data_IF_307034155644
#
_entry.id   IF_307034155644
#
_cell.length_a   1.000
_cell.length_b   1.000
_cell.length_c   1.000
_cell.angle_alpha   90.00
_cell.angle_beta   90.00
_cell.angle_gamma   90.00
#
_symmetry.space_group_name_H-M   'P 1'
#
loop_
_entity.id
_entity.type
_entity.pdbx_description
1 polymer ?
#
# COMPACT_ATOMS: atom_id res chain seq x y z
N UNK A 1 23.37 -24.92 -4.03
CA UNK A 1 22.49 -24.51 -5.84
C UNK A 1 20.70 -24.91 -5.48
N UNK A 2 20.86 -26.31 -5.20
CA UNK A 2 19.21 -27.00 -5.31
C UNK A 2 18.25 -26.18 -4.49
N UNK A 3 18.84 -25.84 -3.42
CA UNK A 3 17.52 -24.36 -2.90
C UNK A 3 17.16 -23.77 -3.08
N UNK A 4 17.69 -22.86 -4.10
CA UNK A 4 17.07 -21.54 -5.35
C UNK A 4 15.93 -22.65 -6.15
N UNK A 5 16.62 -23.89 -6.81
CA UNK A 5 15.73 -24.65 -7.83
C UNK A 5 14.23 -25.23 -7.22
N UNK A 6 14.60 -25.53 -6.01
CA UNK A 6 13.39 -26.07 -5.27
C UNK A 6 12.37 -24.75 -5.22
N UNK A 7 12.51 -23.71 -4.42
CA UNK A 7 11.81 -22.28 -4.52
C UNK A 7 11.15 -21.99 -6.09
N UNK A 8 12.09 -22.04 -6.80
CA UNK A 8 11.83 -21.57 -8.34
C UNK A 8 10.38 -22.62 -8.93
N UNK A 9 10.75 -23.93 -8.32
CA UNK A 9 9.92 -25.07 -9.25
C UNK A 9 8.86 -24.99 -8.18
N UNK A 10 8.67 -24.49 -7.04
CA UNK A 10 7.04 -24.48 -6.28
C UNK A 10 6.87 -23.20 -6.56
N UNK A 11 7.21 -22.24 -7.04
CA UNK A 11 6.49 -21.11 -7.24
C UNK A 11 5.50 -21.24 -9.07
N UNK A 12 6.35 -21.76 -9.58
CA UNK A 12 5.85 -22.21 -10.88
C UNK A 12 4.58 -23.11 -10.91
N UNK A 13 4.93 -24.17 -9.83
CA UNK A 13 3.31 -24.99 -9.57
C UNK A 13 2.19 -24.66 -9.01
N UNK A 14 1.90 -23.23 -7.84
CA UNK A 14 1.01 -22.48 -7.14
C UNK A 14 0.51 -21.43 -8.42
N UNK A 15 1.17 -20.86 -9.05
CA UNK A 15 0.82 -20.03 -10.36
C UNK A 15 0.25 -20.52 -11.06
N UNK A 16 0.31 -21.57 -11.54
CA UNK A 16 -0.84 -22.31 -12.22
C UNK A 16 -1.77 -22.89 -11.24
N UNK A 17 -1.96 -23.08 -9.94
CA UNK A 17 -3.08 -23.47 -9.05
C UNK A 17 -3.43 -22.50 -9.23
N UNK A 18 -3.08 -20.98 -9.05
CA UNK A 18 -3.97 -19.92 -8.66
C UNK A 18 -4.60 -19.07 -10.10
N UNK A 19 -3.93 -19.82 -11.49
CA UNK A 19 -4.74 -19.09 -12.58
C UNK A 19 -5.75 -20.14 -12.76
N UNK A 20 -5.94 -21.35 -12.28
CA UNK A 20 -6.86 -22.60 -11.94
C UNK A 20 -8.27 -22.16 -11.21
N UNK A 21 -7.82 -22.04 -9.91
CA UNK A 21 -8.65 -21.55 -9.10
C UNK A 21 -9.32 -19.85 -8.64
N UNK A 22 -9.96 -19.66 -9.43
CA UNK A 22 -10.33 -17.99 -8.89
C UNK A 22 -10.22 -17.76 -7.41
N UNK A 23 -10.72 -18.65 -6.63
CA UNK A 23 -10.71 -18.28 -5.27
C UNK A 23 -9.40 -17.81 -4.59
N UNK A 24 -8.28 -18.41 -5.42
CA UNK A 24 -6.98 -18.60 -4.86
C UNK A 24 -6.21 -17.14 -5.32
N UNK A 25 -7.13 -16.62 -6.72
CA UNK A 25 -6.51 -15.43 -7.26
C UNK A 25 -6.29 -14.41 -6.29
N UNK A 26 -4.93 -13.56 -6.06
CA UNK A 26 -4.52 -12.46 -4.96
C UNK A 26 -5.42 -10.89 -5.85
N UNK A 27 -5.76 -10.52 -4.93
CA UNK A 27 -6.49 -9.06 -5.66
C UNK A 27 -6.05 -8.12 -4.67
N UNK A 28 -6.05 -6.96 -5.12
CA UNK A 28 -5.50 -5.35 -4.41
C UNK A 28 -6.71 -5.45 -3.21
N UNK A 29 -6.98 -5.31 -1.99
CA UNK A 29 -7.88 -4.98 -1.12
C UNK A 29 -8.12 -3.63 -0.92
N UNK A 30 -7.05 -2.97 -0.96
CA UNK A 30 -6.56 -1.39 -0.54
C UNK A 30 -5.96 -0.94 -0.86
N UNK A 31 -5.44 0.42 -1.28
CA UNK A 31 -4.07 1.22 -1.12
C UNK A 31 -4.25 2.58 -0.16
N UNK A 32 -3.81 2.85 0.83
CA UNK A 32 -3.36 3.48 1.45
C UNK A 32 -2.14 4.45 1.43
N UNK A 33 -3.22 5.75 1.15
CA UNK A 33 -1.81 6.95 1.20
C UNK A 33 -1.75 7.34 2.31
N UNK A 34 -0.41 7.41 3.07
CA UNK A 34 -0.04 8.36 3.85
C UNK A 34 0.72 9.12 4.30
N UNK A 35 0.49 10.78 4.77
CA UNK A 35 1.58 12.10 4.80
C UNK A 35 1.45 12.39 6.25
N UNK A 36 2.85 11.78 7.11
CA UNK A 36 2.93 12.65 8.12
C UNK A 36 3.89 13.64 8.17
N UNK A 37 3.08 14.44 8.93
CA UNK A 37 3.84 16.26 8.59
C UNK A 37 4.65 16.42 10.04
N UNK A 38 4.39 15.72 11.00
CA UNK A 38 4.82 16.15 12.43
C UNK A 38 4.94 17.35 13.18
N UNK A 39 3.59 18.19 12.43
CA UNK A 39 3.08 19.40 13.15
C UNK A 39 1.67 19.23 12.98
N UNK A 40 0.86 20.21 13.64
CA UNK A 40 -0.54 20.48 13.45
C UNK A 40 -0.36 22.03 12.92
N UNK A 41 -1.43 22.34 12.15
CA UNK A 41 -1.96 23.50 11.94
C UNK A 41 -1.78 23.48 10.26
N UNK A 42 -1.41 24.76 9.44
CA UNK A 42 -1.51 24.96 7.94
C UNK A 42 -0.58 23.80 7.03
N UNK A 43 0.53 23.20 7.86
CA UNK A 43 1.11 22.40 6.95
C UNK A 43 0.24 21.01 6.77
N UNK A 44 -0.31 20.72 8.15
CA UNK A 44 -1.73 19.28 8.44
C UNK A 44 -2.58 19.86 6.81
N UNK A 45 -2.97 21.31 7.00
CA UNK A 45 -4.17 21.37 5.56
C UNK A 45 -3.64 21.23 4.26
N UNK A 46 -2.65 21.70 4.47
CA UNK A 46 -1.92 21.40 2.85
C UNK A 46 -1.80 20.09 2.32
N UNK A 47 -1.57 19.17 3.58
CA UNK A 47 -1.48 17.42 3.64
C UNK A 47 -2.71 16.96 3.12
N UNK A 48 -3.26 17.33 3.69
CA UNK A 48 -4.73 17.66 2.84
C UNK A 48 -5.31 17.83 2.06
N UNK A 49 -5.06 18.46 1.34
CA UNK A 49 -5.12 19.19 0.38
C UNK A 49 -4.73 18.42 -1.16
N UNK A 50 -3.22 18.62 -0.94
CA UNK A 50 -2.45 17.32 -1.67
C UNK A 50 -3.44 15.90 -1.68
N UNK A 51 -3.47 15.39 -0.82
CA UNK A 51 -4.28 13.84 -1.01
C UNK A 51 -5.43 14.04 -1.54
N UNK A 52 -5.97 15.05 -1.02
CA UNK A 52 -7.68 15.20 -2.03
C UNK A 52 -7.49 15.39 -3.60
N UNK A 53 -6.21 16.42 -3.87
CA UNK A 53 -5.92 16.44 -5.64
C UNK A 53 -5.55 15.22 -5.69
N UNK A 54 -5.22 14.70 -5.42
CA UNK A 54 -4.08 13.21 -6.24
C UNK A 54 -5.54 12.46 -5.94
N UNK A 55 -6.17 12.07 -4.97
CA UNK A 55 -7.40 11.22 -4.99
C UNK A 55 -8.14 11.13 -5.28
N UNK A 56 -8.60 12.59 -5.47
CA UNK A 56 -10.44 13.11 -5.40
C UNK A 56 -11.26 12.31 -4.56
N UNK A 57 -10.56 12.07 -3.07
CA UNK A 57 -11.43 11.79 -2.33
C UNK A 57 -10.80 12.37 -0.45
N UNK A 58 -12.08 12.29 0.49
CA UNK A 58 -11.87 13.14 1.92
C UNK A 58 -10.84 12.76 2.23
N UNK A 59 -9.41 13.30 2.76
CA UNK A 59 -8.58 12.53 3.61
C UNK A 59 -9.17 12.48 5.22
N UNK A 60 -8.20 11.68 5.75
CA UNK A 60 -8.65 11.61 7.07
C UNK A 60 -7.95 11.84 8.40
N UNK A 61 -7.59 12.72 8.91
CA UNK A 61 -6.65 12.63 9.99
C UNK A 61 -6.08 11.97 10.73
N UNK A 62 -4.58 11.90 10.98
CA UNK A 62 -4.31 11.01 12.12
C UNK A 62 -4.18 11.64 13.12
N UNK A 63 -4.84 11.33 14.29
CA UNK A 63 -4.30 11.89 15.91
C UNK A 63 -3.48 11.14 16.55
N UNK A 64 -2.53 12.09 17.33
CA UNK A 64 -1.55 11.68 18.31
C UNK A 64 -1.92 10.75 19.37
N UNK A 65 -1.27 9.77 19.82
CA UNK A 65 -1.72 8.91 21.10
C UNK A 65 -0.83 9.26 22.18
N UNK A 66 0.28 9.56 21.24
CA UNK A 66 1.28 9.63 22.68
C UNK A 66 1.91 10.84 22.99
N UNK A 67 2.26 11.46 23.66
CA UNK A 67 2.94 12.79 24.22
C UNK A 67 4.61 12.69 24.24
N UNK A 68 5.19 13.76 22.97
CA UNK A 68 6.45 13.10 22.75
C UNK A 68 7.18 14.37 22.33
N UNK A 69 7.76 15.17 23.93
CA UNK A 69 8.57 16.24 23.85
C UNK A 69 9.50 16.95 22.86
N UNK A 70 9.98 15.95 22.30
CA UNK A 70 11.19 16.15 21.17
C UNK A 70 10.90 16.25 19.90
N UNK A 71 9.66 16.18 19.91
CA UNK A 71 8.93 16.69 18.48
C UNK A 71 7.81 17.76 18.79
N UNK A 72 7.72 18.68 20.25
CA UNK A 72 6.90 19.18 20.83
C UNK A 72 5.37 18.45 20.05
N UNK A 73 5.24 17.30 20.22
CA UNK A 73 3.99 16.66 20.03
C UNK A 73 3.34 16.47 21.44
N UNK A 74 2.03 16.82 21.52
CA UNK A 74 0.68 16.58 22.43
C UNK A 74 -0.03 15.14 22.30
N UNK A 75 -0.55 14.71 22.88
CA UNK A 75 -1.73 13.66 22.75
C UNK A 75 -2.86 14.62 22.54
N UNK A 76 -3.73 13.81 21.28
CA UNK A 76 -5.36 13.99 21.02
C UNK A 76 -4.37 14.94 19.51
N UNK A 77 -3.10 15.67 19.96
CA UNK A 77 -2.93 16.47 18.73
C UNK A 77 -3.30 16.12 16.71
N UNK A 78 -3.25 16.65 16.12
CA UNK A 78 -3.66 16.00 14.44
C UNK A 78 -2.02 16.45 13.85
N UNK A 79 -1.76 15.60 13.47
CA UNK A 79 -0.13 15.36 13.18
C UNK A 79 0.06 15.31 11.09
N UNK A 80 -0.93 14.19 11.10
CA UNK A 80 -0.82 13.89 9.82
C UNK A 80 -2.40 13.71 8.61
N UNK A 81 -2.36 12.89 7.73
CA UNK A 81 -3.56 12.89 6.99
C UNK A 81 -3.35 11.52 6.26
N UNK A 82 -4.88 10.85 6.16
CA UNK A 82 -4.15 9.03 4.88
C UNK A 82 -5.65 9.46 4.50
N UNK A 83 -5.64 8.71 3.64
CA UNK A 83 -7.13 8.62 2.24
C UNK A 83 -6.73 6.81 2.11
N UNK A 84 -7.89 5.87 2.27
CA UNK A 84 -7.80 4.69 2.06
C UNK A 84 -8.83 4.71 0.83
N UNK A 85 -7.94 4.09 -0.73
CA UNK A 85 -8.85 3.75 -1.98
C UNK A 85 -8.75 2.14 -2.11
N UNK A 86 -10.18 2.07 -2.60
CA UNK A 86 -10.18 0.72 -2.83
C UNK A 86 -11.23 0.30 -4.35
N UNK A 87 -11.18 -0.72 -4.89
CA UNK A 87 -11.82 -0.67 -6.01
C UNK A 87 -11.22 -0.23 -7.30
N UNK A 88 -12.03 0.44 -8.21
CA UNK A 88 -10.84 0.61 -9.54
C UNK A 88 -10.46 1.81 -9.30
N UNK A 89 -10.45 2.90 -8.29
CA UNK A 89 -9.94 3.87 -7.98
C UNK A 89 -8.39 3.44 -7.29
N UNK A 90 -8.37 2.87 -6.49
CA UNK A 90 -7.00 2.17 -6.02
C UNK A 90 -5.82 1.03 -6.90
N UNK A 91 -6.91 0.66 -8.16
CA UNK A 91 -5.77 -0.17 -9.38
C UNK A 91 -5.53 1.07 -10.19
N UNK A 92 -6.10 2.26 -10.43
CA UNK A 92 -5.59 3.29 -11.20
C UNK A 92 -4.43 3.99 -10.43
N UNK A 93 -4.79 4.44 -9.03
CA UNK A 93 -3.75 5.15 -8.72
C UNK A 93 -2.48 4.28 -8.54
N UNK A 94 -2.65 2.51 -7.94
CA UNK A 94 -1.64 1.98 -7.88
C UNK A 94 -0.59 1.83 -9.60
N UNK A 95 -1.00 1.97 -10.64
CA UNK A 95 -0.50 2.06 -11.65
C UNK A 95 0.35 3.26 -12.21
N UNK A 96 -0.16 4.61 -11.39
CA UNK A 96 0.38 5.64 -11.75
C UNK A 96 1.27 6.06 -10.34
N UNK A 97 1.17 5.26 -9.79
CA UNK A 97 2.40 5.18 -8.14
C UNK A 97 3.57 4.72 -9.06
N UNK A 98 3.21 3.53 -9.37
CA UNK A 98 3.95 2.45 -9.85
C UNK A 98 5.00 2.97 -10.60
N UNK A 99 4.51 3.96 -11.57
CA UNK A 99 5.30 4.42 -12.72
C UNK A 99 6.21 5.47 -12.63
N UNK A 100 5.95 6.85 -11.40
CA UNK A 100 6.41 7.37 -10.35
C UNK A 100 7.70 6.70 -9.77
N UNK A 101 8.01 5.24 -9.82
CA UNK A 101 9.08 4.60 -9.05
C UNK A 101 9.39 3.57 -10.08
N UNK A 102 9.54 4.07 -11.39
CA UNK A 102 9.99 3.26 -12.57
C UNK A 102 10.03 1.37 -12.66
N UNK A 103 8.77 1.39 -11.98
CA UNK A 103 8.39 0.24 -11.21
C UNK A 103 9.65 -0.81 -10.22
N UNK A 104 10.44 -0.17 -9.86
CA UNK A 104 11.50 -0.84 -9.29
C UNK A 104 11.13 -0.62 -7.85
N UNK A 105 10.96 -2.25 -7.24
CA UNK A 105 10.67 -2.29 -5.74
C UNK A 105 11.54 -3.20 -5.09
N UNK A 106 12.24 -3.13 -3.84
CA UNK A 106 13.12 -4.03 -2.96
C UNK A 106 12.28 -4.89 -2.57
N UNK A 107 12.99 -5.97 -2.73
CA UNK A 107 12.92 -7.03 -2.02
C UNK A 107 12.15 -6.72 -0.86
N UNK A 108 12.68 -6.29 0.18
CA UNK A 108 12.49 -5.71 1.87
C UNK A 108 11.24 -5.12 1.71
N UNK A 109 10.72 -4.40 0.66
CA UNK A 109 9.69 -3.61 1.25
C UNK A 109 8.52 -4.39 1.03
N UNK A 110 8.73 -5.70 1.21
CA UNK A 110 7.40 -6.84 1.51
C UNK A 110 7.45 -7.42 2.61
N UNK A 111 6.28 -7.63 3.63
CA UNK A 111 6.04 -7.98 4.50
C UNK A 111 5.75 -9.84 4.48
N UNK A 112 6.13 -10.35 4.80
CA UNK A 112 5.85 -11.81 5.54
C UNK A 112 4.62 -12.24 4.97
N UNK A 113 3.47 -11.35 4.81
CA UNK A 113 1.76 -12.06 4.49
C UNK A 113 1.47 -11.19 3.03
N UNK A 114 2.83 -10.63 2.26
CA UNK A 114 2.85 -10.35 1.10
C UNK A 114 2.43 -9.32 0.52
N UNK A 115 1.66 -8.09 1.90
CA UNK A 115 1.77 -6.65 1.74
C UNK A 115 2.81 -5.60 1.12
N UNK A 116 2.94 -5.19 0.72
CA UNK A 116 4.13 -4.04 0.42
C UNK A 116 3.82 -2.69 0.54
N UNK A 117 4.88 -1.59 0.81
CA UNK A 117 4.94 -0.38 0.66
C UNK A 117 6.22 -0.10 -0.13
N UNK A 118 5.82 1.31 -0.44
CA UNK A 118 6.94 2.63 -0.76
C UNK A 118 6.55 3.84 -0.41
N UNK A 119 7.40 4.61 -0.40
CA UNK A 119 7.39 5.69 -0.34
C UNK A 119 7.63 6.88 -1.36
N UNK A 120 6.53 7.90 -1.89
CA UNK A 120 6.84 8.66 -3.43
C UNK A 120 7.39 10.09 -2.44
N UNK A 121 8.68 10.35 -3.12
CA UNK A 121 9.69 11.43 -2.54
C UNK A 121 8.73 12.90 -2.58
N UNK A 122 7.74 13.15 -3.92
CA UNK A 122 7.15 14.14 -4.71
C UNK A 122 5.85 13.92 -4.71
N UNK A 123 4.87 14.67 -4.80
CA UNK A 123 3.83 14.16 -5.05
C UNK A 123 3.82 14.81 -6.65
N UNK A 124 4.63 15.62 -7.12
CA UNK A 124 4.56 15.76 -8.54
C UNK A 124 5.34 14.60 -9.26
N UNK A 125 5.80 13.40 -9.03
CA UNK A 125 6.16 12.88 -9.36
C UNK A 125 4.99 11.44 -10.15
N UNK A 126 4.06 11.98 -9.37
CA UNK A 126 2.14 11.55 -9.97
C UNK A 126 2.06 12.06 -11.56
N UNK A 127 1.28 11.67 -12.41
CA UNK A 127 1.24 11.66 -13.73
C UNK A 127 -0.33 12.55 -13.21
N UNK A 128 -0.33 13.53 -13.87
CA UNK A 128 -1.16 14.32 -13.90
C UNK A 128 -1.54 15.33 -12.31
N UNK A 129 -0.75 15.79 -11.81
CA UNK A 129 -0.75 16.92 -10.97
C UNK A 129 0.42 17.88 -10.89
N UNK A 130 -0.17 18.97 -10.89
CA UNK A 130 0.68 20.02 -11.53
C UNK A 130 1.04 20.89 -10.16
N UNK A 131 2.54 21.25 -10.10
CA UNK A 131 2.81 21.60 -8.97
C UNK A 131 2.06 23.53 -8.67
N UNK A 132 1.96 23.13 -6.88
CA UNK A 132 1.63 24.35 -6.38
C UNK A 132 2.16 25.38 -5.41
N UNK A 133 2.35 26.07 -5.14
CA UNK A 133 3.97 26.72 -4.34
C UNK A 133 3.18 26.94 -3.37
N UNK A 134 1.99 27.41 -3.47
CA UNK A 134 1.43 27.41 -1.67
C UNK A 134 1.52 26.34 -0.80
N UNK A 135 1.69 25.11 -1.57
CA UNK A 135 1.23 23.42 -0.97
C UNK A 135 2.82 23.01 -0.96
N UNK A 136 3.45 23.55 -1.42
CA UNK A 136 4.98 23.28 -1.17
C UNK A 136 5.42 21.77 -1.73
N UNK A 137 6.52 21.35 -2.10
CA UNK A 137 6.95 20.01 -1.76
C UNK A 137 6.47 19.09 -0.77
N UNK A 138 6.05 17.61 -0.83
CA UNK A 138 5.41 16.76 0.32
C UNK A 138 5.50 15.44 -0.62
N UNK A 139 6.24 14.59 0.07
CA UNK A 139 6.11 13.28 -0.09
C UNK A 139 5.40 12.50 0.29
N UNK A 140 4.56 11.23 0.05
CA UNK A 140 3.65 10.24 1.07
C UNK A 140 3.99 9.12 0.63
N UNK A 141 3.94 8.43 2.12
CA UNK A 141 4.24 6.68 2.20
C UNK A 141 2.68 6.32 0.62
N UNK A 142 2.25 5.00 0.43
CA UNK A 142 1.75 4.26 -0.23
C UNK A 142 1.75 2.71 0.43
N UNK A 143 0.90 2.52 0.68
CA UNK A 143 0.55 0.94 1.14
C UNK A 143 -0.51 0.11 0.78
N UNK A 144 -0.17 -1.00 0.06
CA UNK A 144 -0.78 -1.76 -0.53
C UNK A 144 -1.17 -3.06 0.00
N UNK A 145 -2.21 -3.41 -0.13
CA UNK A 145 -2.85 -4.86 1.00
C UNK A 145 -3.47 -5.39 0.23
N UNK A 146 -2.97 -6.54 -0.13
CA UNK A 146 -3.22 -7.95 -0.84
C UNK A 146 -4.01 -8.73 0.10
N UNK A 147 -5.19 -9.63 -0.84
CA UNK A 147 -6.14 -10.47 0.06
C UNK A 147 -6.44 -11.33 -1.20
N UNK A 148 -6.68 -12.39 -0.72
CA UNK A 148 -7.46 -13.55 -1.32
C UNK A 148 -8.94 -13.51 -0.94
N UNK A 149 -9.66 -13.92 -1.79
CA UNK A 149 -11.39 -14.10 -1.79
C UNK A 149 -11.41 -15.07 -0.14
N UNK A 150 -12.13 -14.71 0.33
CA UNK A 150 -12.68 -15.34 1.63
C UNK A 150 -11.72 -14.70 2.95
N UNK A 151 -11.02 -13.92 2.61
CA UNK A 151 -10.49 -13.03 3.48
C UNK A 151 -11.68 -12.53 4.78
N UNK A 152 -12.27 -11.84 4.25
CA UNK A 152 -13.37 -11.90 4.73
C UNK A 152 -13.67 -12.55 6.35
N UNK A 153 -13.44 -13.63 6.34
CA UNK A 153 -13.79 -14.46 7.79
C UNK A 153 -12.90 -14.08 8.81
N UNK A 154 -12.21 -13.29 8.62
CA UNK A 154 -10.91 -12.92 9.87
C UNK A 154 -11.96 -11.49 10.18
N UNK A 155 -12.46 -10.60 9.40
CA UNK A 155 -13.08 -9.57 9.82
C UNK A 155 -14.84 -8.82 9.62
N UNK A 156 -15.61 -10.55 9.60
CA UNK A 156 -16.71 -10.41 10.15
C UNK A 156 -17.13 -10.61 11.17
N UNK A 157 -18.29 -10.02 12.13
CA UNK A 157 -18.95 -9.99 13.38
C UNK A 157 -18.93 -11.60 13.98
N UNK A 158 -19.90 -11.96 13.34
CA UNK A 158 -20.53 -13.79 13.40
C UNK A 158 -19.31 -14.62 12.49
N UNK A 159 -19.19 -15.80 13.45
CA UNK A 159 -18.40 -16.63 13.49
C UNK A 159 -16.99 -16.26 12.51
N UNK A 160 -16.43 -15.37 13.45
CA UNK A 160 -15.23 -14.95 13.09
C UNK A 160 -14.10 -16.27 13.22
N UNK A 161 -13.36 -16.11 12.10
CA UNK A 161 -12.03 -17.11 12.22
C UNK A 161 -10.81 -16.96 11.83
N UNK A 162 -9.66 -17.63 12.00
CA UNK A 162 -8.63 -17.41 11.89
C UNK A 162 -8.29 -17.58 10.07
N UNK A 163 -7.18 -16.88 9.69
CA UNK A 163 -7.14 -17.21 8.15
C UNK A 163 -6.42 -19.04 8.38
N UNK A 164 -6.57 -20.16 7.41
CA UNK A 164 -5.65 -21.42 7.79
C UNK A 164 -4.20 -20.85 6.95
N UNK A 165 -3.21 -21.05 7.30
CA UNK A 165 -1.97 -20.59 6.67
C UNK A 165 -1.99 -21.47 5.48
N UNK A 166 -2.61 -22.21 4.87
CA UNK A 166 -2.59 -22.20 3.32
C UNK A 166 -3.44 -21.55 2.33
N UNK A 167 -4.19 -20.80 3.35
CA UNK A 167 -4.87 -19.87 2.15
C UNK A 167 -3.75 -18.56 2.45
N UNK A 168 -3.08 -18.26 3.08
CA UNK A 168 -2.45 -16.87 2.93
C UNK A 168 -1.60 -17.05 2.48
N UNK A 169 -1.51 -15.20 2.07
CA UNK A 169 -0.58 -14.98 1.13
C UNK A 169 0.86 -15.28 1.25
N UNK A 170 2.16 -15.52 0.88
CA UNK A 170 3.51 -15.58 0.89
C UNK A 170 3.99 -14.56 -0.03
N UNK A 171 5.28 -13.91 0.23
CA UNK A 171 5.67 -12.80 -0.26
C UNK A 171 5.89 -13.18 -1.13
N UNK A 172 6.69 -14.62 -1.98
CA UNK A 172 6.68 -15.39 -3.17
C UNK A 172 5.53 -14.63 -4.18
N UNK A 173 4.50 -15.19 -3.37
CA UNK A 173 3.48 -15.49 -3.88
C UNK A 173 3.24 -13.55 -4.51
N UNK A 174 3.00 -12.82 -3.81
CA UNK A 174 3.08 -11.30 -4.24
C UNK A 174 3.87 -11.20 -5.14
N UNK A 175 5.19 -11.44 -4.61
CA UNK A 175 6.18 -10.48 -5.86
C UNK A 175 6.02 -11.20 -7.55
N UNK A 176 5.65 -12.46 -7.62
CA UNK A 176 5.34 -12.73 -8.59
C UNK A 176 4.00 -12.03 -9.38
N UNK A 177 2.55 -12.13 -8.52
CA UNK A 177 1.60 -11.51 -8.53
C UNK A 177 2.10 -9.78 -9.18
N UNK A 178 2.76 -9.07 -8.85
CA UNK A 178 3.02 -8.19 -9.31
C UNK A 178 3.68 -8.02 -10.68
N UNK A 179 5.04 -9.04 -10.10
CA UNK A 179 5.29 -8.88 -12.03
C UNK A 179 4.71 -9.24 -13.15
N UNK A 180 3.75 -10.01 -12.77
CA UNK A 180 2.87 -10.85 -13.57
C UNK A 180 1.89 -9.55 -13.93
N UNK A 181 0.98 -8.70 -13.36
CA UNK A 181 -0.07 -7.75 -12.79
C UNK A 181 0.79 -6.62 -13.41
N UNK A 182 1.60 -5.65 -13.13
CA UNK A 182 2.12 -4.83 -13.03
C UNK A 182 3.58 -4.49 -14.21
N UNK A 183 4.11 -5.60 -14.27
CA UNK A 183 5.43 -5.57 -14.44
C UNK A 183 6.56 -4.99 -13.83
N UNK A 184 5.99 -4.82 -12.38
CA UNK A 184 7.61 -4.18 -11.41
C UNK A 184 8.11 -5.56 -11.70
N UNK A 185 9.59 -4.82 -11.46
CA UNK A 185 10.90 -5.65 -11.29
C UNK A 185 11.53 -5.55 -9.72
N UNK A 186 11.89 -6.93 -9.15
CA UNK A 186 11.83 -7.03 -7.57
C UNK A 186 13.38 -6.86 -7.55
N UNK A 187 14.06 -6.21 -7.05
CA UNK A 187 15.55 -6.25 -6.93
C UNK A 187 16.06 -6.72 -5.45
#
# INVERSE_FOLDING_TARGET
MERKSLKQSFSRAKVRKMQENKMQQIRVEKVTLNIGVGQAGEELKKAEEILRRITNSKPVQTICKVKQPTWGIREGLPIGAKVTLRGAKAMEFLKNALNAKDRQLKASSFDSLGNFGFGVKEYIDLSGVKYDPKLGMKGFDVLVTLEKPGYRVKKRKKQKRKIPKKHLIRKEEAIEFLKQAFGVEVQ
#
